data_IF_746091064521
#
_entry.id   IF_746091064521
#
_cell.length_a   1.000
_cell.length_b   1.000
_cell.length_c   1.000
_cell.angle_alpha   90.00
_cell.angle_beta   90.00
_cell.angle_gamma   90.00
#
_symmetry.space_group_name_H-M   'P 1'
#
loop_
_entity.id
_entity.type
_entity.pdbx_description
1 polymer ?
#
# COMPACT_ATOMS: atom_id res chain seq x y z
N UNK A 1 -35.64 -24.63 -49.34
CA UNK A 1 -34.30 -24.37 -49.95
C UNK A 1 -34.73 -22.73 -48.37
N UNK A 2 -33.33 -22.59 -47.67
CA UNK A 2 -33.48 -21.69 -46.76
C UNK A 2 -32.04 -21.58 -46.56
N UNK A 3 -31.47 -20.32 -47.08
CA UNK A 3 -30.06 -19.99 -47.03
C UNK A 3 -29.28 -19.78 -45.28
N UNK A 4 -27.98 -19.71 -45.49
CA UNK A 4 -26.99 -19.46 -44.84
C UNK A 4 -27.34 -18.08 -43.36
N UNK A 5 -27.25 -18.40 -42.48
CA UNK A 5 -26.89 -17.50 -41.33
C UNK A 5 -25.18 -17.77 -40.92
N UNK A 6 -23.89 -17.31 -41.70
CA UNK A 6 -23.04 -17.30 -40.59
C UNK A 6 -22.93 -16.88 -39.53
N UNK A 7 -22.56 -17.72 -38.50
CA UNK A 7 -22.84 -16.63 -37.01
C UNK A 7 -21.42 -16.25 -36.82
N UNK A 8 -20.82 -14.77 -36.93
CA UNK A 8 -19.81 -14.53 -36.77
C UNK A 8 -19.21 -14.55 -35.51
N UNK A 9 -18.62 -15.78 -35.15
CA UNK A 9 -17.58 -15.58 -34.10
C UNK A 9 -17.30 -14.50 -33.60
N UNK A 10 -17.83 -13.22 -32.82
CA UNK A 10 -17.07 -12.52 -31.85
C UNK A 10 -16.08 -13.46 -31.33
N UNK A 11 -15.13 -12.91 -32.01
CA UNK A 11 -13.63 -13.54 -31.06
C UNK A 11 -14.03 -12.64 -29.90
N UNK A 12 -13.42 -13.57 -28.51
CA UNK A 12 -13.52 -12.99 -27.25
C UNK A 12 -12.37 -11.72 -26.56
N UNK A 13 -12.75 -10.55 -26.65
CA UNK A 13 -11.83 -9.46 -26.29
C UNK A 13 -10.19 -10.05 -25.46
N UNK A 14 -9.27 -10.52 -26.04
CA UNK A 14 -8.30 -11.14 -25.70
C UNK A 14 -7.70 -10.07 -24.83
N UNK A 15 -8.32 -10.16 -22.86
CA UNK A 15 -7.85 -9.58 -22.30
C UNK A 15 -6.15 -9.61 -22.27
N UNK A 16 -5.45 -8.90 -22.95
CA UNK A 16 -4.14 -9.02 -22.62
C UNK A 16 -3.67 -9.02 -20.95
N UNK A 17 -3.27 -9.92 -20.06
CA UNK A 17 -2.71 -9.35 -19.33
C UNK A 17 -1.35 -8.45 -19.04
N UNK A 18 -1.62 -7.75 -18.23
CA UNK A 18 -0.83 -6.34 -17.44
C UNK A 18 0.71 -7.27 -17.44
N UNK A 19 1.50 -7.17 -18.15
CA UNK A 19 3.36 -7.36 -18.06
C UNK A 19 4.28 -6.57 -16.88
N UNK A 20 4.28 -7.88 -16.22
CA UNK A 20 5.04 -7.25 -14.77
C UNK A 20 6.37 -6.86 -15.57
N UNK A 21 6.69 -6.02 -15.15
CA UNK A 21 8.58 -5.24 -15.21
C UNK A 21 9.39 -5.31 -14.40
N UNK A 22 8.70 -4.91 -12.79
CA UNK A 22 9.97 -5.28 -12.38
C UNK A 22 9.09 -4.78 -11.03
N UNK A 23 9.59 -5.84 -9.78
CA UNK A 23 9.14 -5.58 -8.03
C UNK A 23 9.95 -5.73 -7.38
N UNK A 24 10.07 -4.28 -6.25
CA UNK A 24 10.65 -4.44 -4.80
C UNK A 24 9.68 -4.49 -3.66
N UNK A 25 10.13 -5.70 -2.55
CA UNK A 25 9.31 -5.54 -1.56
C UNK A 25 10.62 -5.29 -0.41
N UNK A 26 10.14 -5.05 0.36
CA UNK A 26 10.68 -4.18 1.66
C UNK A 26 10.04 -4.01 3.13
N UNK A 27 10.84 -4.73 4.02
CA UNK A 27 10.10 -4.70 5.61
C UNK A 27 10.82 -3.76 6.53
N UNK A 28 10.43 -3.00 7.45
CA UNK A 28 10.72 -2.29 7.94
C UNK A 28 10.30 -2.40 9.09
N UNK A 29 11.41 -2.32 10.46
CA UNK A 29 10.70 -2.73 11.82
C UNK A 29 11.79 -1.77 12.51
N UNK A 30 10.68 -0.75 13.58
CA UNK A 30 11.36 0.06 14.54
C UNK A 30 12.17 -0.54 15.61
N UNK A 31 13.21 0.16 16.18
CA UNK A 31 14.42 -0.16 17.02
C UNK A 31 13.07 -0.76 18.56
N UNK A 32 11.82 -0.33 18.85
CA UNK A 32 10.88 -0.50 19.82
C UNK A 32 9.85 -1.43 19.22
N UNK A 33 9.84 -1.89 18.28
CA UNK A 33 9.08 -3.15 17.72
C UNK A 33 7.57 -2.61 17.77
N UNK A 34 7.10 -1.32 17.50
CA UNK A 34 5.74 -0.65 17.80
C UNK A 34 5.64 -0.23 16.40
N UNK A 35 6.36 -0.58 15.36
CA UNK A 35 6.47 0.51 14.17
C UNK A 35 7.01 -0.69 13.21
N UNK A 36 5.73 -1.49 12.60
CA UNK A 36 6.24 -2.47 11.10
C UNK A 36 5.72 -2.02 9.89
N UNK A 37 6.34 -2.13 9.16
CA UNK A 37 5.80 -1.80 7.41
C UNK A 37 6.43 -2.70 6.90
N UNK A 38 5.66 -3.32 6.10
CA UNK A 38 5.84 -4.12 4.94
C UNK A 38 5.03 -3.80 3.61
N UNK A 39 5.86 -3.38 2.61
CA UNK A 39 5.07 -3.26 1.21
C UNK A 39 5.65 -4.04 0.30
N UNK A 40 5.31 -4.35 -0.64
CA UNK A 40 5.53 -4.81 -2.03
C UNK A 40 4.96 -3.92 -3.14
N UNK A 41 6.00 -3.23 -3.94
CA UNK A 41 5.78 -2.52 -5.19
C UNK A 41 6.09 -3.64 -6.50
N UNK A 42 4.85 -3.50 -6.96
CA UNK A 42 4.99 -3.75 -8.78
C UNK A 42 4.95 -3.08 -9.67
N UNK A 43 5.79 -2.57 -10.69
CA UNK A 43 5.60 -2.36 -11.69
C UNK A 43 4.74 -2.89 -13.08
N UNK A 44 3.57 -2.24 -13.56
CA UNK A 44 3.56 -3.15 -14.98
C UNK A 44 3.43 -2.36 -15.97
N UNK A 45 3.32 -3.04 -17.13
CA UNK A 45 2.92 -2.00 -18.43
C UNK A 45 1.97 -2.86 -19.10
N UNK A 46 0.88 -2.08 -19.70
CA UNK A 46 -0.22 -2.46 -20.12
C UNK A 46 -0.43 -2.44 -21.61
N UNK A 47 -1.23 -3.38 -22.23
CA UNK A 47 -1.34 -3.45 -23.77
C UNK A 47 -1.04 -2.09 -24.34
N UNK A 48 -1.93 -1.38 -23.66
CA UNK A 48 -1.57 -0.23 -24.38
C UNK A 48 -0.41 0.95 -24.26
N UNK A 49 0.45 0.46 -24.06
CA UNK A 49 1.81 0.49 -23.33
C UNK A 49 1.75 1.57 -22.45
N UNK A 50 0.85 1.93 -21.54
CA UNK A 50 0.73 2.63 -20.57
C UNK A 50 1.39 1.88 -19.56
N UNK A 51 1.54 2.45 -17.93
CA UNK A 51 2.13 1.29 -16.77
C UNK A 51 1.59 2.20 -15.85
N UNK A 52 1.55 0.88 -14.92
CA UNK A 52 0.89 1.17 -13.70
C UNK A 52 2.05 0.65 -12.26
N UNK A 53 2.07 1.20 -11.70
CA UNK A 53 2.81 0.67 -9.83
C UNK A 53 0.99 -0.32 -9.37
N UNK A 54 1.38 -1.54 -8.93
CA UNK A 54 0.73 -1.87 -7.80
C UNK A 54 1.80 -2.27 -6.39
N UNK A 55 1.14 -1.22 -5.76
CA UNK A 55 1.35 -1.19 -3.92
C UNK A 55 0.51 -2.02 -2.86
N UNK A 56 0.84 -3.14 -2.82
CA UNK A 56 0.54 -3.96 -1.74
C UNK A 56 0.67 -3.59 -0.30
N UNK A 57 0.57 -3.12 0.64
CA UNK A 57 1.06 -2.92 2.27
C UNK A 57 0.32 -3.41 3.55
N UNK A 58 1.06 -4.15 3.94
CA UNK A 58 0.74 -4.30 5.42
C UNK A 58 1.93 -3.44 6.41
N UNK A 59 1.10 -3.04 7.76
CA UNK A 59 1.29 -1.94 8.87
C UNK A 59 1.06 -2.35 10.03
N UNK A 60 1.84 -2.24 11.10
CA UNK A 60 1.40 -2.78 12.40
C UNK A 60 1.81 -1.45 12.98
N UNK A 61 1.03 -0.68 14.51
CA UNK A 61 1.30 -0.13 14.98
C UNK A 61 1.17 -0.37 16.86
N UNK A 62 1.91 0.37 17.72
CA UNK A 62 1.85 0.61 18.62
C UNK A 62 1.85 -0.82 19.55
N UNK A 63 2.40 -1.80 18.98
CA UNK A 63 2.09 -3.39 19.39
C UNK A 63 2.89 -3.77 20.98
N UNK A 64 4.46 -3.01 21.14
CA UNK A 64 4.74 -3.48 22.29
C UNK A 64 4.37 -2.57 23.31
N UNK A 65 3.92 -0.94 23.02
CA UNK A 65 3.19 0.13 23.97
C UNK A 65 1.96 -0.63 24.24
N UNK A 66 1.29 -1.16 23.53
CA UNK A 66 -0.60 -1.12 23.85
C UNK A 66 -0.19 -2.28 25.12
N UNK A 67 0.92 -3.62 24.76
CA UNK A 67 0.98 -4.62 26.21
C UNK A 67 1.19 -3.85 27.37
N UNK A 68 1.79 -2.56 27.55
CA UNK A 68 2.42 -2.36 29.00
C UNK A 68 1.11 -2.00 29.90
N UNK A 69 -0.17 -1.78 29.42
CA UNK A 69 -1.44 -1.42 29.89
C UNK A 69 -2.17 -3.06 29.89
N UNK A 70 -3.47 -2.77 30.46
CA UNK A 70 -4.42 -3.82 31.02
C UNK A 70 -5.37 -3.82 30.43
N UNK A 71 -5.40 -2.82 29.62
CA UNK A 71 -6.46 -2.91 28.51
C UNK A 71 -5.92 -2.73 26.84
N UNK A 72 -6.28 -3.60 25.60
CA UNK A 72 -6.07 -3.03 24.52
C UNK A 72 -5.82 -2.11 23.99
N UNK A 73 -4.90 -0.79 24.19
CA UNK A 73 -4.86 0.56 24.10
C UNK A 73 -5.08 0.62 22.45
N UNK A 74 -6.46 1.34 22.11
CA UNK A 74 -6.33 1.75 21.00
C UNK A 74 -5.46 3.08 20.07
N UNK A 75 -5.17 2.49 19.03
CA UNK A 75 -4.30 2.76 17.67
C UNK A 75 -5.38 3.60 16.43
N UNK A 76 -4.65 4.47 16.42
CA UNK A 76 -5.12 5.69 15.18
C UNK A 76 -3.72 5.41 14.70
N UNK A 77 -3.83 4.55 13.24
CA UNK A 77 -2.71 4.57 12.07
C UNK A 77 -3.28 5.78 11.20
N UNK A 78 -2.05 6.41 10.55
CA UNK A 78 -2.30 6.87 9.13
C UNK A 78 -1.35 6.46 8.39
N UNK A 79 -1.37 5.32 6.94
CA UNK A 79 -0.40 5.37 6.21
C UNK A 79 -0.37 6.33 4.64
N UNK A 80 0.80 6.54 4.52
CA UNK A 80 0.76 7.65 3.34
C UNK A 80 1.23 6.87 1.73
N UNK A 81 1.31 7.24 1.26
CA UNK A 81 2.06 6.47 0.16
C UNK A 81 2.43 6.84 -1.39
N UNK A 82 3.32 7.02 -1.49
CA UNK A 82 3.75 7.88 -2.93
C UNK A 82 4.69 7.47 -4.16
N UNK A 83 4.55 7.63 -5.04
CA UNK A 83 5.55 7.35 -5.74
C UNK A 83 6.44 8.82 -6.17
N UNK A 84 8.14 8.59 -5.89
CA UNK A 84 8.62 9.70 -6.42
C UNK A 84 9.67 8.93 -7.53
N UNK A 85 10.26 10.28 -8.11
CA UNK A 85 11.82 10.06 -9.23
C UNK A 85 10.88 8.94 -10.07
N UNK A 86 11.09 9.22 -11.85
CA UNK A 86 11.49 10.50 -12.19
C UNK A 86 10.17 11.98 -11.42
N UNK A 87 9.33 11.55 -11.57
CA UNK A 87 7.95 12.52 -11.52
C UNK A 87 7.40 11.87 -9.59
N UNK A 88 7.32 13.43 -9.02
CA UNK A 88 6.60 13.11 -7.49
C UNK A 88 5.31 13.45 -8.02
N UNK A 89 4.30 12.04 -7.30
CA UNK A 89 2.70 11.67 -7.81
C UNK A 89 2.13 12.50 -6.10
N UNK A 90 0.63 12.69 -6.26
CA UNK A 90 -0.13 12.48 -5.41
C UNK A 90 -0.32 11.39 -4.40
N UNK A 91 0.40 12.01 -3.11
CA UNK A 91 0.25 11.21 -2.00
C UNK A 91 -0.94 10.32 -1.76
N UNK A 92 -1.18 9.07 -1.85
CA UNK A 92 -2.05 8.64 -1.38
C UNK A 92 -2.39 8.08 0.33
N UNK A 93 -3.16 8.42 1.28
CA UNK A 93 -3.62 8.24 2.14
C UNK A 93 -4.58 7.62 2.94
N UNK A 94 -4.10 6.69 3.65
CA UNK A 94 -5.33 5.95 4.43
C UNK A 94 -5.27 5.68 5.74
N UNK A 95 -6.16 6.36 6.42
CA UNK A 95 -7.08 6.40 8.01
C UNK A 95 -7.17 5.17 8.48
N UNK A 96 -6.82 4.60 9.37
CA UNK A 96 -6.88 3.39 9.97
C UNK A 96 -7.01 3.59 11.55
N UNK A 97 -8.74 4.03 12.08
CA UNK A 97 -9.04 4.66 12.90
C UNK A 97 -9.55 3.35 13.88
N UNK A 98 -8.80 3.17 14.70
CA UNK A 98 -9.10 1.88 16.10
C UNK A 98 -8.39 0.77 15.62
N UNK A 99 -7.23 0.30 15.26
CA UNK A 99 -6.61 -0.84 14.90
C UNK A 99 -5.15 -0.46 14.89
N UNK A 100 -4.18 -1.77 15.11
CA UNK A 100 -2.68 -2.06 15.68
C UNK A 100 -1.95 -2.28 14.30
N UNK A 101 -3.03 -2.61 13.48
CA UNK A 101 -3.05 -3.60 12.24
C UNK A 101 -3.70 -3.40 10.84
N UNK A 102 -3.25 -3.08 10.08
CA UNK A 102 -4.14 -2.85 8.83
C UNK A 102 -3.35 -3.13 7.62
N UNK A 103 -4.03 -3.87 6.53
CA UNK A 103 -3.25 -4.09 4.83
C UNK A 103 -4.30 -3.11 3.70
N UNK A 104 -3.70 -3.35 2.62
CA UNK A 104 -4.17 -2.71 1.30
C UNK A 104 -3.82 -2.74 0.58
N UNK A 105 -3.90 -2.47 -0.68
CA UNK A 105 -3.58 -2.45 -2.45
C UNK A 105 -3.81 -1.55 -2.69
N UNK A 106 -2.72 -0.61 -3.83
CA UNK A 106 -3.17 0.86 -4.19
C UNK A 106 -2.36 0.37 -5.97
N UNK A 107 -3.46 0.63 -6.92
CA UNK A 107 -3.21 0.80 -8.24
C UNK A 107 -2.84 2.28 -8.30
N UNK A 108 -1.65 2.17 -9.14
CA UNK A 108 -1.27 3.86 -9.42
C UNK A 108 -0.79 4.21 -10.52
N UNK A 109 -1.56 4.76 -11.60
CA UNK A 109 -1.10 4.92 -12.73
C UNK A 109 0.43 5.99 -13.02
N UNK A 110 1.58 5.68 -13.56
CA UNK A 110 2.98 6.22 -14.25
C UNK A 110 2.94 6.44 -15.14
N UNK A 111 4.01 7.71 -15.32
CA UNK A 111 4.59 7.72 -16.77
C UNK A 111 5.44 6.42 -17.61
N UNK A 112 5.53 6.28 -18.71
CA UNK A 112 6.04 5.21 -19.66
C UNK A 112 7.30 4.66 -19.64
N UNK A 113 8.19 5.96 -18.76
CA UNK A 113 9.63 5.24 -19.09
C UNK A 113 10.41 6.05 -17.04
N UNK A 114 11.02 5.50 -16.99
CA UNK A 114 11.89 6.03 -15.49
C UNK A 114 12.25 4.70 -14.45
N UNK A 115 13.15 4.78 -13.42
CA UNK A 115 12.90 4.00 -12.49
C UNK A 115 12.29 4.41 -11.39
N UNK A 116 10.99 4.00 -10.58
CA UNK A 116 10.47 4.68 -9.92
C UNK A 116 10.65 4.52 -8.29
N UNK A 117 10.52 5.47 -7.74
CA UNK A 117 10.71 4.93 -6.01
C UNK A 117 9.45 5.15 -5.33
N UNK A 118 9.19 3.57 -4.67
CA UNK A 118 8.21 3.73 -4.31
C UNK A 118 8.20 4.10 -2.88
N UNK A 119 7.40 4.97 -1.94
CA UNK A 119 7.94 5.21 -0.45
C UNK A 119 6.56 5.03 0.11
N UNK A 120 6.64 4.60 1.31
CA UNK A 120 5.89 4.47 2.42
C UNK A 120 6.11 5.06 3.77
N UNK A 121 5.15 5.57 4.40
CA UNK A 121 5.08 6.31 5.75
C UNK A 121 4.40 6.23 6.41
N UNK A 122 4.18 5.57 7.77
CA UNK A 122 3.42 5.27 9.18
C UNK A 122 3.39 6.37 10.03
N UNK A 123 2.22 6.83 10.41
CA UNK A 123 2.59 7.51 11.60
C UNK A 123 1.47 6.39 12.77
N UNK A 124 1.53 6.33 13.55
CA UNK A 124 0.63 5.92 14.34
C UNK A 124 0.62 6.61 15.70
N UNK A 125 -0.61 6.86 16.03
CA UNK A 125 -1.15 7.22 17.93
C UNK A 125 -1.07 6.19 18.75
N UNK A 126 -0.86 6.40 19.65
CA UNK A 126 -0.88 4.88 20.61
C UNK A 126 -1.92 5.29 21.85
N UNK A 127 -3.18 5.10 21.95
CA UNK A 127 -3.75 5.38 23.58
C UNK A 127 -3.39 4.38 24.24
N UNK A 128 -4.00 4.93 25.73
CA UNK A 128 -4.05 4.07 26.89
C UNK A 128 -5.79 4.59 27.18
N UNK A 129 -6.69 3.55 28.01
CA UNK A 129 -7.47 4.11 29.31
C UNK A 129 -6.94 4.07 30.61
N UNK A 130 -6.71 5.63 30.82
CA UNK A 130 -6.25 5.98 32.64
C UNK A 130 -7.35 6.66 32.27
N UNK A 131 -8.44 6.80 33.19
CA UNK A 131 -9.96 6.65 33.27
C UNK A 131 -10.40 7.36 31.59
N UNK A 132 -10.01 7.86 30.95
CA UNK A 132 -9.89 8.12 29.86
C UNK A 132 -8.81 7.90 28.90
N UNK A 133 -9.68 8.04 27.62
CA UNK A 133 -8.48 7.65 26.24
C UNK A 133 -7.90 8.40 26.33
N UNK A 134 -6.36 8.08 26.96
CA UNK A 134 -5.34 9.40 26.77
C UNK A 134 -4.20 8.86 25.97
N UNK A 135 -3.98 9.88 25.19
CA UNK A 135 -2.43 9.63 24.37
C UNK A 135 -1.57 9.50 24.98
N UNK A 136 -0.49 8.94 24.58
CA UNK A 136 0.17 8.03 25.21
C UNK A 136 1.71 8.00 24.47
N UNK A 137 2.09 7.91 23.29
CA UNK A 137 3.01 7.98 22.53
C UNK A 137 2.59 8.39 21.06
N UNK A 138 3.54 8.97 20.27
CA UNK A 138 3.31 8.94 18.68
C UNK A 138 4.50 7.75 18.06
N UNK A 139 4.46 7.44 17.20
CA UNK A 139 5.71 6.57 16.57
C UNK A 139 5.37 6.91 15.03
N UNK A 140 6.76 7.15 14.33
CA UNK A 140 6.48 7.04 12.97
C UNK A 140 8.09 6.45 12.56
N UNK A 141 7.80 5.84 11.25
CA UNK A 141 8.54 4.89 10.34
C UNK A 141 7.92 5.52 9.06
N UNK A 142 9.40 5.01 8.17
CA UNK A 142 9.18 4.92 6.78
C UNK A 142 10.45 4.19 6.13
N UNK A 143 9.74 4.08 5.06
CA UNK A 143 10.18 2.81 3.97
C UNK A 143 10.43 2.80 2.78
N UNK A 144 11.10 3.02 2.06
CA UNK A 144 11.46 3.24 0.12
C UNK A 144 12.24 1.73 -0.33
N UNK A 145 11.76 1.71 -1.70
CA UNK A 145 12.45 0.96 -2.25
C UNK A 145 12.57 1.50 -3.93
N UNK A 146 13.16 1.10 -5.16
CA UNK A 146 13.31 1.40 -6.38
C UNK A 146 13.32 0.45 -7.23
N UNK A 147 12.28 1.05 -8.22
CA UNK A 147 11.33 -0.45 -9.54
C UNK A 147 12.46 0.41 -10.54
#
# INVERSE_FOLDING_TARGET
MCEKQKSELLEPDLVLADTLINSCTREYLDGTGDIYIKFTSKLYQRSNGSRCMNVSWFVSGCQTTSKEFPFPAPCEMKITIWISEPINLPAIVHQVPSSCTASGAETIDVPSSGNYRTNVKLEAKCYAYLPVKTLIAIREGSCNCVI
#
